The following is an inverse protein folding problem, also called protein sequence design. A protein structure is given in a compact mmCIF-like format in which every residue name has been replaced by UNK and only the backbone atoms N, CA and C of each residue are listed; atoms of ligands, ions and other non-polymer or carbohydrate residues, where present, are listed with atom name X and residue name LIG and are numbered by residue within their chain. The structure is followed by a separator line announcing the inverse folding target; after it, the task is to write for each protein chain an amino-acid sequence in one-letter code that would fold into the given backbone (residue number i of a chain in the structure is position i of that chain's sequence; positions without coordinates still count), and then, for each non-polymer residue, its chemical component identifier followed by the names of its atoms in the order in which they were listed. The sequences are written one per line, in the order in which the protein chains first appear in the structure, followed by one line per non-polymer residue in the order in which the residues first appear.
data_IF_275941996926
#
_entry.id   IF_275941996926
#
_cell.length_a   1.000
_cell.length_b   1.000
_cell.length_c   1.000
_cell.angle_alpha   90.00
_cell.angle_beta   90.00
_cell.angle_gamma   90.00
#
_symmetry.space_group_name_H-M   'P 1'
#
loop_
_entity.id
_entity.type
_entity.pdbx_description
1 polymer ?
#
# COMPACT_ATOMS: atom_id res chain seq x y z
N UNK A 1 18.17 64.53 -16.17
CA UNK A 1 16.62 64.19 -16.26
C UNK A 1 16.40 63.08 -16.98
N UNK A 2 17.15 61.83 -16.79
CA UNK A 2 16.79 60.55 -16.96
C UNK A 2 15.96 60.07 -16.03
N UNK A 3 16.04 60.18 -14.65
CA UNK A 3 15.33 59.64 -13.67
C UNK A 3 14.00 60.34 -13.59
N UNK A 4 13.55 61.24 -13.90
CA UNK A 4 11.73 61.34 -13.93
C UNK A 4 10.85 60.95 -15.37
N UNK A 5 11.90 60.62 -16.11
CA UNK A 5 11.28 59.64 -17.59
C UNK A 5 10.96 58.92 -17.13
N UNK A 6 11.97 57.82 -16.36
CA UNK A 6 11.82 56.44 -16.00
C UNK A 6 10.44 56.12 -14.84
N UNK A 7 10.41 57.20 -14.09
CA UNK A 7 9.13 56.94 -13.23
C UNK A 7 7.96 57.68 -13.67
N UNK A 8 8.20 58.32 -15.01
CA UNK A 8 6.71 58.71 -15.41
C UNK A 8 6.21 57.22 -16.47
N UNK A 9 7.03 56.44 -16.63
CA UNK A 9 6.82 55.75 -17.73
C UNK A 9 6.69 54.01 -17.07
N UNK A 10 6.76 53.75 -15.89
CA UNK A 10 6.48 52.91 -14.94
C UNK A 10 5.14 52.85 -14.37
N UNK A 11 4.56 54.63 -13.64
CA UNK A 11 3.29 54.62 -13.47
C UNK A 11 2.49 54.78 -14.35
N UNK A 12 3.01 54.98 -15.84
CA UNK A 12 1.91 54.71 -16.87
C UNK A 12 1.66 53.35 -17.38
N UNK A 13 2.81 52.63 -17.08
CA UNK A 13 2.19 51.17 -17.54
C UNK A 13 2.06 50.43 -16.10
N UNK A 14 2.16 50.56 -14.81
CA UNK A 14 1.68 50.34 -14.00
C UNK A 14 -0.17 50.50 -14.09
N UNK A 15 -0.55 51.68 -14.66
CA UNK A 15 -2.51 52.41 -14.68
C UNK A 15 -2.32 51.94 -15.86
N UNK A 16 -1.91 50.99 -16.79
CA UNK A 16 -1.96 50.06 -18.07
C UNK A 16 -2.56 48.85 -17.39
N UNK A 17 -1.23 48.12 -16.40
CA UNK A 17 -1.90 46.64 -16.15
C UNK A 17 -2.29 46.77 -15.72
N UNK A 18 -2.77 47.47 -14.44
CA UNK A 18 -3.78 47.10 -12.87
C UNK A 18 -4.86 46.91 -13.08
N UNK A 19 -5.87 47.92 -14.08
CA UNK A 19 -7.25 46.70 -14.65
C UNK A 19 -7.02 45.22 -15.09
N UNK A 20 -6.20 45.06 -15.82
CA UNK A 20 -6.39 43.54 -16.21
C UNK A 20 -5.78 42.58 -15.26
N UNK A 21 -4.89 43.37 -14.05
CA UNK A 21 -4.58 42.47 -13.47
C UNK A 21 -5.46 41.86 -12.49
N UNK A 22 -6.02 43.29 -11.87
CA UNK A 22 -7.44 43.22 -10.91
C UNK A 22 -8.90 42.71 -11.47
N UNK A 23 -8.52 42.28 -12.77
CA UNK A 23 -9.16 41.85 -13.24
C UNK A 23 -9.52 40.31 -13.68
N UNK A 24 -8.10 39.89 -13.91
CA UNK A 24 -7.50 38.30 -13.51
C UNK A 24 -7.02 37.81 -12.36
N UNK A 25 -6.83 38.84 -11.48
CA UNK A 25 -6.07 38.43 -9.97
C UNK A 25 -7.59 38.69 -8.97
N UNK A 26 -8.23 39.39 -8.78
CA UNK A 26 -9.14 40.42 -8.13
C UNK A 26 -10.37 39.79 -8.49
N UNK A 27 -11.10 39.09 -9.76
CA UNK A 27 -12.33 38.85 -9.52
C UNK A 27 -12.09 37.17 -9.47
N UNK A 28 -13.40 36.33 -8.55
CA UNK A 28 -13.92 35.06 -8.53
C UNK A 28 -15.05 34.72 -9.16
N UNK A 29 -15.56 33.36 -9.09
CA UNK A 29 -16.52 33.48 -9.85
C UNK A 29 -16.75 31.93 -9.25
N UNK A 30 -18.11 32.24 -9.08
CA UNK A 30 -19.17 31.16 -8.00
C UNK A 30 -20.40 30.50 -8.94
N UNK A 31 -20.02 29.74 -8.98
CA UNK A 31 -21.85 28.52 -9.52
C UNK A 31 -22.92 29.21 -8.52
N UNK A 32 -24.09 29.53 -9.39
CA UNK A 32 -25.02 30.28 -8.83
C UNK A 32 -26.04 28.84 -8.86
N UNK A 33 -26.84 28.66 -7.39
CA UNK A 33 -27.36 27.48 -6.86
C UNK A 33 -28.58 27.72 -6.99
N UNK A 34 -29.50 26.90 -7.31
CA UNK A 34 -31.24 27.15 -7.08
C UNK A 34 -31.75 26.17 -5.74
N UNK A 35 -32.19 26.94 -5.27
CA UNK A 35 -32.52 26.54 -3.75
C UNK A 35 -34.23 26.19 -4.01
N UNK A 36 -34.34 24.72 -3.40
CA UNK A 36 -35.38 24.30 -3.48
C UNK A 36 -36.11 24.17 -1.99
N UNK A 37 -37.13 25.10 -1.99
CA UNK A 37 -37.91 24.85 -0.58
C UNK A 37 -38.41 23.34 -0.24
N UNK A 38 -38.24 22.36 -0.11
CA UNK A 38 -39.10 21.33 -0.16
C UNK A 38 -38.48 20.64 1.23
N UNK A 39 -39.16 19.81 2.08
CA UNK A 39 -38.78 18.92 3.01
C UNK A 39 -38.84 17.83 2.82
N UNK A 40 -39.18 16.84 1.80
CA UNK A 40 -39.33 16.00 1.25
C UNK A 40 -38.18 15.36 0.62
N UNK A 41 -37.34 16.38 0.25
CA UNK A 41 -36.35 16.39 -1.07
C UNK A 41 -34.97 16.95 -0.33
N UNK A 42 -35.48 17.65 0.76
CA UNK A 42 -34.11 18.28 2.04
C UNK A 42 -33.99 16.63 2.41
N UNK A 43 -34.73 16.01 3.02
CA UNK A 43 -35.09 14.86 3.79
C UNK A 43 -34.15 13.97 3.44
N UNK A 44 -34.17 13.67 2.19
CA UNK A 44 -33.72 12.20 0.69
C UNK A 44 -32.34 13.07 0.79
N UNK A 45 -31.83 14.47 0.50
CA UNK A 45 -30.64 14.87 0.35
C UNK A 45 -29.48 14.34 2.01
N UNK A 46 -30.14 15.53 2.90
CA UNK A 46 -29.32 15.18 4.22
C UNK A 46 -29.38 13.45 4.72
N UNK A 47 -30.40 12.78 4.55
CA UNK A 47 -30.20 11.37 4.65
C UNK A 47 -28.91 10.55 3.76
N UNK A 48 -28.78 11.15 2.21
CA UNK A 48 -28.13 10.81 1.62
C UNK A 48 -26.46 11.15 1.69
N UNK A 49 -26.51 12.64 2.35
CA UNK A 49 -25.12 13.23 2.85
C UNK A 49 -24.97 12.45 4.60
N UNK A 50 -25.61 11.94 5.01
CA UNK A 50 -25.13 11.08 6.43
C UNK A 50 -24.93 9.97 6.62
N UNK A 51 -25.34 9.13 5.05
CA UNK A 51 -25.11 7.75 4.65
C UNK A 51 -23.36 8.06 4.44
N UNK A 52 -23.23 8.50 2.96
CA UNK A 52 -22.03 9.32 2.48
C UNK A 52 -20.80 9.57 3.94
N UNK A 53 -21.55 10.73 4.82
CA UNK A 53 -20.58 10.41 5.85
C UNK A 53 -19.94 9.54 6.88
N UNK A 54 -21.40 8.66 7.30
CA UNK A 54 -21.19 7.59 8.16
C UNK A 54 -20.33 6.50 7.01
N UNK A 55 -20.08 6.46 6.22
CA UNK A 55 -19.65 5.12 4.97
C UNK A 55 -18.08 5.94 5.60
N UNK A 56 -17.71 7.49 5.36
CA UNK A 56 -16.17 7.91 5.75
C UNK A 56 -15.93 7.55 6.72
N UNK A 57 -16.44 7.46 8.04
CA UNK A 57 -16.07 7.17 9.01
C UNK A 57 -15.90 6.35 9.54
N UNK A 58 -17.05 5.23 9.25
CA UNK A 58 -16.75 3.86 9.98
C UNK A 58 -16.25 3.11 8.66
N UNK A 59 -16.08 3.19 7.57
CA UNK A 59 -15.51 2.44 6.92
C UNK A 59 -13.99 2.60 6.46
N UNK A 60 -13.66 3.81 5.91
CA UNK A 60 -12.86 4.57 5.46
C UNK A 60 -11.42 4.83 6.47
N UNK A 61 -11.84 5.23 7.53
CA UNK A 61 -11.36 5.84 8.40
C UNK A 61 -11.70 4.73 9.86
N UNK A 62 -12.59 4.09 10.25
CA UNK A 62 -12.53 2.86 11.32
C UNK A 62 -12.17 1.82 11.10
N UNK A 63 -12.63 1.05 9.94
CA UNK A 63 -12.52 -0.23 9.53
C UNK A 63 -11.03 -0.35 8.54
N UNK A 64 -11.03 0.49 8.16
CA UNK A 64 -9.72 0.43 6.45
C UNK A 64 -8.71 0.98 7.39
N UNK A 65 -8.80 2.02 8.15
CA UNK A 65 -7.52 2.99 9.25
C UNK A 65 -7.00 3.37 7.77
N UNK A 66 -7.87 4.15 7.17
CA UNK A 66 -6.98 4.54 5.65
C UNK A 66 -6.17 6.13 6.16
N UNK A 67 -6.15 6.37 7.83
CA UNK A 67 -5.40 7.31 8.32
C UNK A 67 -3.80 6.85 8.18
N UNK A 68 -4.06 5.43 8.08
CA UNK A 68 -2.27 4.71 8.36
C UNK A 68 -1.75 4.54 7.78
N UNK A 69 -0.32 5.08 7.14
CA UNK A 69 1.34 4.25 6.25
C UNK A 69 1.13 3.01 6.50
N UNK A 70 1.31 2.52 5.43
CA UNK A 70 1.57 0.85 5.98
C UNK A 70 3.07 0.62 4.97
N UNK A 71 3.95 0.21 5.95
CA UNK A 71 5.10 -0.51 5.68
C UNK A 71 5.14 -1.52 5.79
N UNK A 72 6.00 -2.14 4.86
CA UNK A 72 6.44 -3.57 4.69
C UNK A 72 7.57 -3.80 5.58
N UNK A 73 8.19 -4.61 6.38
CA UNK A 73 9.19 -5.10 7.07
C UNK A 73 10.83 -5.41 6.65
N UNK A 74 11.48 -4.74 6.88
CA UNK A 74 12.74 -5.55 6.09
C UNK A 74 13.83 -5.63 6.97
N UNK A 75 14.04 -6.97 7.23
CA UNK A 75 14.49 -7.72 8.23
C UNK A 75 15.56 -8.92 7.83
N UNK A 76 16.32 -9.19 8.88
CA UNK A 76 17.72 -10.29 8.41
C UNK A 76 17.00 -11.31 9.66
N UNK A 77 17.89 -12.65 9.20
CA UNK A 77 17.85 -13.32 10.55
C UNK A 77 19.14 -13.65 10.87
N UNK A 78 19.56 -14.05 11.67
CA UNK A 78 20.76 -14.82 12.26
C UNK A 78 20.36 -15.95 13.05
N UNK A 79 20.98 -17.07 12.53
CA UNK A 79 20.86 -18.14 13.00
C UNK A 79 22.01 -19.03 13.49
N UNK A 80 22.12 -19.68 14.63
CA UNK A 80 22.85 -20.34 15.89
C UNK A 80 22.41 -21.92 15.72
N UNK A 81 22.62 -22.62 15.80
CA UNK A 81 22.28 -24.06 16.48
C UNK A 81 23.21 -24.48 17.16
N UNK A 82 22.81 -25.29 17.98
CA UNK A 82 23.92 -25.98 19.32
C UNK A 82 23.28 -27.09 19.04
N UNK A 83 24.18 -28.22 19.67
CA UNK A 83 23.90 -29.42 19.98
C UNK A 83 25.13 -29.89 19.59
N UNK A 84 25.16 -31.66 20.33
CA UNK A 84 25.73 -32.56 19.82
C UNK A 84 25.45 -34.16 19.99
N UNK A 85 25.51 -34.86 18.90
CA UNK A 85 25.02 -35.81 18.19
C UNK A 85 26.33 -36.98 18.23
N UNK A 86 26.26 -38.15 19.04
CA UNK A 86 26.53 -39.03 19.13
C UNK A 86 26.22 -40.09 17.43
N UNK A 87 26.81 -40.60 16.78
CA UNK A 87 26.39 -41.03 14.99
C UNK A 87 27.60 -42.45 15.90
N UNK A 88 26.54 -43.71 15.59
CA UNK A 88 27.53 -45.06 15.38
C UNK A 88 27.51 -45.17 14.22
N UNK A 89 28.97 -45.51 13.79
CA UNK A 89 28.99 -45.73 11.80
C UNK A 89 29.59 -47.31 11.72
N UNK A 90 28.95 -47.99 11.24
CA UNK A 90 29.61 -49.53 10.86
C UNK A 90 30.51 -49.49 9.73
N UNK A 91 31.58 -49.60 9.80
CA UNK A 91 32.15 -49.47 8.65
C UNK A 91 33.02 -51.11 8.57
N UNK A 92 32.37 -51.31 7.47
CA UNK A 92 32.74 -52.74 6.77
C UNK A 92 34.11 -52.56 5.61
N UNK A 93 35.55 -52.93 6.11
CA UNK A 93 36.38 -52.99 5.99
C UNK A 93 36.15 -54.29 5.56
N UNK A 94 37.10 -54.84 4.62
CA UNK A 94 37.21 -56.26 4.13
C UNK A 94 37.64 -57.58 5.03
N UNK A 95 38.22 -56.57 6.69
CA UNK A 95 39.16 -57.22 7.26
C UNK A 95 38.74 -57.04 8.77
N UNK A 96 37.50 -56.30 9.23
CA UNK A 96 36.82 -56.31 10.38
C UNK A 96 35.64 -55.52 10.00
N UNK A 97 35.01 -55.84 10.97
CA UNK A 97 33.44 -55.02 11.32
C UNK A 97 33.57 -54.37 12.71
N UNK A 98 34.19 -53.03 12.69
CA UNK A 98 34.71 -51.82 13.58
C UNK A 98 33.58 -50.88 13.72
N UNK A 99 32.83 -51.01 14.82
CA UNK A 99 31.94 -49.53 15.50
C UNK A 99 32.48 -48.97 15.94
N UNK A 100 32.83 -47.87 14.57
CA UNK A 100 33.21 -46.27 15.14
C UNK A 100 32.38 -45.50 15.69
N UNK A 101 32.24 -45.07 17.13
CA UNK A 101 31.61 -43.87 17.87
C UNK A 101 32.48 -42.50 17.06
N UNK A 102 31.54 -41.61 16.08
CA UNK A 102 31.77 -40.66 15.88
C UNK A 102 31.10 -39.40 16.65
N UNK A 103 31.65 -38.21 16.87
CA UNK A 103 30.87 -36.92 17.66
C UNK A 103 31.03 -35.84 16.71
N UNK A 104 29.20 -35.58 16.24
CA UNK A 104 29.23 -35.07 15.30
C UNK A 104 28.56 -33.21 16.53
N UNK A 105 29.39 -32.12 15.99
CA UNK A 105 29.05 -31.40 16.00
C UNK A 105 28.17 -30.32 15.38
N UNK A 106 28.31 -28.72 15.85
CA UNK A 106 27.62 -27.99 14.95
C UNK A 106 28.15 -27.94 13.49
N UNK A 107 29.40 -27.92 13.36
CA UNK A 107 30.46 -28.07 12.21
C UNK A 107 29.74 -28.73 11.01
N UNK A 108 29.61 -30.12 11.60
CA UNK A 108 29.59 -31.49 11.02
C UNK A 108 28.16 -31.83 10.27
N UNK A 109 27.27 -31.26 11.23
CA UNK A 109 25.36 -31.58 11.04
C UNK A 109 24.86 -30.07 10.11
N UNK A 110 25.56 -29.16 10.28
CA UNK A 110 25.36 -27.83 9.37
C UNK A 110 26.24 -27.40 8.01
N UNK A 111 25.35 -28.03 6.83
CA UNK A 111 26.14 -28.11 5.71
C UNK A 111 25.41 -27.87 4.50
N UNK A 112 25.33 -26.45 3.95
CA UNK A 112 26.66 -25.65 4.09
C UNK A 112 25.93 -24.53 5.09
N UNK A 113 27.43 -24.27 6.31
CA UNK A 113 27.35 -23.79 7.84
C UNK A 113 26.64 -22.24 7.47
N UNK A 114 26.42 -21.34 5.97
CA UNK A 114 26.17 -20.46 5.99
C UNK A 114 25.11 -20.45 4.86
N UNK A 115 24.06 -20.23 5.20
CA UNK A 115 22.94 -19.74 4.32
C UNK A 115 21.93 -18.17 4.93
N UNK A 116 21.41 -17.60 3.63
CA UNK A 116 20.49 -16.52 3.68
C UNK A 116 19.71 -16.98 4.13
N UNK A 117 19.01 -16.79 5.82
CA UNK A 117 17.49 -16.77 5.87
C UNK A 117 17.14 -18.29 6.28
N UNK A 118 18.46 -19.23 5.75
CA UNK A 118 17.85 -20.36 5.66
C UNK A 118 18.88 -21.53 6.64
N UNK A 119 18.91 -22.56 6.81
CA UNK A 119 19.96 -23.78 7.50
C UNK A 119 19.71 -24.87 7.72
N UNK A 120 20.45 -25.58 7.30
CA UNK A 120 20.59 -27.07 7.20
C UNK A 120 20.95 -28.10 8.38
N UNK A 121 20.18 -29.29 8.59
CA UNK A 121 20.94 -29.97 9.77
C UNK A 121 20.42 -31.22 9.16
N UNK A 122 21.74 -31.74 8.87
CA UNK A 122 22.18 -32.88 9.07
C UNK A 122 21.52 -34.29 9.74
N UNK A 123 20.56 -35.43 9.24
CA UNK A 123 20.35 -36.16 10.37
C UNK A 123 20.66 -37.23 9.81
N UNK A 124 21.22 -37.52 8.78
CA UNK A 124 22.04 -39.08 7.73
C UNK A 124 23.31 -38.91 6.90
N UNK A 125 24.22 -39.53 7.09
CA UNK A 125 25.60 -39.41 6.19
C UNK A 125 25.81 -40.75 5.74
N UNK A 126 25.83 -40.51 4.22
CA UNK A 126 26.07 -41.93 3.66
C UNK A 126 27.40 -41.55 3.44
N UNK A 127 28.38 -42.24 3.37
CA UNK A 127 29.66 -41.72 2.74
C UNK A 127 29.78 -43.33 1.61
N UNK A 128 30.35 -42.70 0.84
CA UNK A 128 30.73 -43.80 -0.71
C UNK A 128 31.46 -43.90 -0.70
N UNK A 129 31.53 -45.43 -0.27
CA UNK A 129 33.23 -45.94 -1.62
C UNK A 129 32.98 -47.13 -2.24
N UNK A 130 32.71 -46.85 -4.26
CA UNK A 130 32.68 -47.51 -4.75
C UNK A 130 31.25 -48.21 -4.93
N UNK A 131 30.17 -47.23 -4.85
CA UNK A 131 28.74 -47.58 -5.02
C UNK A 131 28.07 -48.17 -6.05
N UNK A 132 26.78 -48.78 -6.19
CA UNK A 132 25.89 -49.59 -7.11
C UNK A 132 24.60 -48.33 -6.03
N UNK A 133 23.20 -49.04 -7.18
CA UNK A 133 22.02 -47.96 -6.90
C UNK A 133 21.38 -48.15 -5.55
N UNK A 134 20.24 -47.76 -4.79
CA UNK A 134 19.92 -48.10 -3.55
C UNK A 134 18.42 -47.09 -3.16
N UNK A 135 18.19 -47.62 -2.52
CA UNK A 135 16.28 -46.37 -2.06
C UNK A 135 17.14 -45.62 -0.47
N UNK A 136 16.63 -44.82 -0.52
CA UNK A 136 16.87 -44.59 1.11
C UNK A 136 15.57 -43.48 1.74
N UNK A 137 15.21 -43.18 2.99
CA UNK A 137 14.50 -42.52 3.87
C UNK A 137 14.85 -41.05 3.35
N UNK A 138 13.95 -40.11 3.41
CA UNK A 138 13.68 -38.78 3.03
C UNK A 138 13.73 -38.28 4.06
N UNK A 139 15.10 -36.87 3.71
CA UNK A 139 14.73 -35.30 4.33
C UNK A 139 13.63 -34.51 3.97
N UNK A 140 13.60 -33.75 4.17
CA UNK A 140 12.18 -32.51 4.45
C UNK A 140 12.94 -30.65 4.59
N UNK A 141 11.19 -30.12 3.65
CA UNK A 141 11.77 -28.76 3.66
C UNK A 141 10.75 -27.82 5.28
N UNK A 142 11.12 -27.55 5.84
CA UNK A 142 10.12 -26.76 6.78
C UNK A 142 10.70 -25.00 6.40
N UNK A 143 9.65 -24.90 6.48
CA UNK A 143 9.31 -23.10 6.50
C UNK A 143 9.07 -22.50 8.04
N UNK A 144 9.58 -21.59 8.44
CA UNK A 144 9.31 -20.94 9.70
C UNK A 144 8.86 -19.49 9.51
N UNK A 145 7.45 -19.60 8.87
CA UNK A 145 6.97 -18.22 9.05
C UNK A 145 7.07 -17.18 10.31
N UNK A 146 7.55 -15.91 9.66
CA UNK A 146 7.83 -15.18 11.33
C UNK A 146 7.06 -14.08 11.14
N UNK A 147 5.61 -13.28 11.26
CA UNK A 147 4.71 -12.57 10.83
C UNK A 147 4.75 -11.62 11.78
N UNK A 148 5.13 -10.38 11.56
CA UNK A 148 4.88 -9.20 12.81
C UNK A 148 3.84 -8.79 11.87
N UNK A 149 2.38 -7.92 12.25
CA UNK A 149 1.49 -7.03 12.86
C UNK A 149 1.41 -6.23 13.64
N UNK A 150 2.33 -5.01 13.50
CA UNK A 150 2.60 -3.99 14.29
C UNK A 150 1.57 -2.53 14.48
N UNK A 151 1.10 -2.15 15.10
CA UNK A 151 0.61 -0.76 15.08
C UNK A 151 1.31 0.34 15.76
N UNK A 152 1.88 1.58 14.80
CA UNK A 152 2.66 2.24 16.00
C UNK A 152 2.14 3.24 16.49
N UNK A 153 0.46 3.28 16.23
CA UNK A 153 0.24 4.88 16.88
C UNK A 153 -0.16 4.93 18.49
N UNK A 154 -0.08 3.37 19.02
CA UNK A 154 -0.17 3.71 20.63
C UNK A 154 0.89 3.99 21.74
N UNK A 155 1.31 4.45 22.70
CA UNK A 155 2.33 5.55 22.90
C UNK A 155 3.00 3.92 23.93
N UNK A 156 2.32 2.88 23.34
CA UNK A 156 3.52 1.65 24.33
C UNK A 156 3.52 0.79 23.23
N UNK A 157 4.06 1.19 21.62
CA UNK A 157 4.93 0.35 20.48
C UNK A 157 5.50 -0.86 21.06
N UNK A 158 6.38 -0.66 22.47
CA UNK A 158 7.08 -1.80 22.67
C UNK A 158 7.10 -2.75 23.34
N UNK A 159 5.83 -2.97 24.42
CA UNK A 159 4.99 -4.16 24.61
C UNK A 159 3.95 -4.96 23.83
N UNK A 160 3.74 -4.47 22.09
CA UNK A 160 2.68 -4.89 21.79
C UNK A 160 3.46 -5.38 20.22
N UNK A 161 4.13 -5.31 19.48
CA UNK A 161 4.67 -5.89 18.51
C UNK A 161 5.87 -6.58 18.65
N UNK A 162 4.83 -7.88 18.56
CA UNK A 162 5.48 -9.44 18.77
C UNK A 162 5.36 -10.19 17.70
N UNK A 163 6.45 -11.05 16.89
CA UNK A 163 6.19 -11.79 15.87
C UNK A 163 5.23 -13.00 16.27
N UNK A 164 4.38 -13.73 15.43
CA UNK A 164 3.86 -15.25 15.53
C UNK A 164 4.59 -15.67 14.84
N UNK A 165 5.01 -17.02 15.61
CA UNK A 165 5.90 -18.30 14.62
C UNK A 165 4.70 -18.85 14.26
N UNK A 166 4.82 -19.38 12.61
CA UNK A 166 4.21 -20.89 12.09
C UNK A 166 4.91 -21.58 11.12
N UNK A 167 5.35 -22.97 11.60
CA UNK A 167 5.53 -23.54 11.25
C UNK A 167 4.82 -24.53 9.70
N UNK A 168 5.57 -24.57 8.82
CA UNK A 168 4.86 -25.15 7.69
C UNK A 168 5.83 -26.16 7.08
N UNK A 169 5.02 -27.30 6.87
CA UNK A 169 6.08 -28.54 6.38
C UNK A 169 5.71 -28.27 4.70
N UNK A 170 6.51 -27.65 4.11
CA UNK A 170 6.64 -27.77 2.89
C UNK A 170 7.07 -28.82 2.15
N UNK A 171 7.73 -29.66 2.48
CA UNK A 171 8.06 -30.88 1.61
C UNK A 171 8.08 -31.99 2.48
N UNK A 172 7.31 -32.90 2.33
CA UNK A 172 7.40 -34.45 3.16
C UNK A 172 7.88 -35.61 1.98
N UNK A 173 8.79 -36.10 2.43
CA UNK A 173 9.08 -36.66 1.23
C UNK A 173 8.40 -38.03 1.07
N UNK A 174 7.02 -37.83 0.46
CA UNK A 174 6.24 -38.32 -0.02
C UNK A 174 6.16 -38.80 -1.91
N UNK A 175 6.94 -37.72 -2.21
CA UNK A 175 7.57 -37.73 -3.93
C UNK A 175 8.57 -39.18 -4.04
N UNK A 176 7.47 -40.17 -4.89
CA UNK A 176 8.42 -41.15 -5.59
C UNK A 176 9.83 -40.84 -6.17
N UNK A 177 10.00 -39.49 -6.33
CA UNK A 177 10.78 -38.94 -7.61
C UNK A 177 12.43 -38.68 -6.77
N UNK A 178 12.07 -38.35 -5.57
CA UNK A 178 13.18 -37.61 -5.11
C UNK A 178 12.80 -37.28 -3.27
N UNK A 179 12.88 -38.57 -2.57
CA UNK A 179 12.65 -38.56 -1.05
C UNK A 179 13.37 -37.07 -0.19
N UNK A 180 12.56 -36.19 -0.18
CA UNK A 180 13.82 -34.94 0.72
C UNK A 180 14.61 -34.19 0.25
N UNK A 181 15.21 -33.14 1.15
CA UNK A 181 16.69 -32.22 0.42
C UNK A 181 17.85 -33.42 0.61
N UNK A 182 19.10 -33.77 -0.02
CA UNK A 182 20.22 -34.25 -0.01
C UNK A 182 21.25 -33.04 -0.63
N UNK A 183 22.24 -33.41 -0.01
CA UNK A 183 23.42 -32.53 -0.54
C UNK A 183 24.96 -33.30 -0.45
N UNK A 184 25.41 -33.07 -1.78
CA UNK A 184 26.64 -34.02 -2.27
C UNK A 184 27.70 -32.99 -2.19
N UNK A 185 28.98 -33.88 -1.57
CA UNK A 185 29.78 -32.59 -1.28
C UNK A 185 31.21 -33.79 -1.50
N UNK A 186 32.10 -33.41 -2.40
CA UNK A 186 33.36 -34.76 -2.78
C UNK A 186 34.87 -34.12 -1.87
N UNK A 187 35.53 -34.73 -0.90
CA UNK A 187 36.65 -33.93 -0.21
C UNK A 187 38.04 -34.34 -1.04
N UNK A 188 38.78 -33.64 -1.84
CA UNK A 188 39.44 -34.72 -2.37
C UNK A 188 41.02 -34.49 -1.96
N UNK A 189 41.70 -35.30 -1.66
CA UNK A 189 42.83 -35.73 -1.26
C UNK A 189 43.68 -36.33 -1.96
N UNK A 190 45.31 -36.50 -1.44
CA UNK A 190 46.54 -36.93 -2.73
C UNK A 190 47.14 -37.77 -1.36
N UNK A 191 47.36 -39.03 -1.68
CA UNK A 191 48.13 -40.02 -1.07
C UNK A 191 49.17 -40.55 -2.00
N UNK A 192 50.72 -40.49 -1.46
CA UNK A 192 51.76 -41.19 -2.49
C UNK A 192 51.60 -40.53 -3.77
N UNK A 193 51.00 -39.52 -4.00
CA UNK A 193 51.60 -38.89 -5.57
C UNK A 193 50.13 -39.13 -6.27
N UNK A 194 48.89 -40.33 -5.72
CA UNK A 194 47.88 -40.47 -6.13
C UNK A 194 46.72 -39.39 -5.80
N UNK A 195 45.95 -38.94 -6.67
CA UNK A 195 44.87 -37.96 -6.26
C UNK A 195 43.46 -39.30 -5.91
N UNK A 196 42.46 -38.62 -4.76
CA UNK A 196 41.85 -39.67 -4.57
C UNK A 196 40.33 -38.93 -3.90
N UNK A 197 39.11 -38.92 -4.13
CA UNK A 197 37.97 -38.49 -3.61
C UNK A 197 37.42 -39.49 -2.74
N UNK A 198 36.89 -39.07 -1.38
CA UNK A 198 35.63 -39.24 -0.45
C UNK A 198 34.16 -38.79 -1.17
N UNK A 199 33.54 -39.09 -1.57
CA UNK A 199 32.10 -38.55 -2.12
C UNK A 199 31.29 -38.88 -0.60
N UNK A 200 30.88 -38.03 0.16
CA UNK A 200 29.78 -37.62 0.92
C UNK A 200 28.07 -37.20 0.44
N UNK A 201 27.45 -37.83 0.63
CA UNK A 201 26.09 -37.73 0.56
C UNK A 201 25.28 -37.39 1.97
N UNK A 202 24.96 -36.29 2.01
CA UNK A 202 23.47 -36.01 3.40
C UNK A 202 22.68 -35.53 3.10
N UNK A 203 21.62 -35.99 4.25
CA UNK A 203 20.25 -36.01 4.39
C UNK A 203 19.99 -35.32 5.77
N UNK A 204 19.18 -34.61 5.68
CA UNK A 204 18.62 -33.86 6.54
C UNK A 204 17.28 -32.82 6.24
N UNK A 205 16.85 -32.03 7.29
CA UNK A 205 16.15 -31.07 6.91
C UNK A 205 16.88 -29.52 6.70
N UNK A 206 15.89 -28.99 6.08
CA UNK A 206 16.24 -27.98 5.47
C UNK A 206 15.28 -26.60 6.22
N UNK A 207 15.86 -25.95 6.80
CA UNK A 207 14.75 -24.66 7.46
C UNK A 207 14.79 -23.53 6.35
N UNK A 208 13.81 -22.98 6.16
CA UNK A 208 13.73 -21.61 5.76
C UNK A 208 12.97 -20.63 6.53
N UNK A 209 13.83 -19.68 7.03
CA UNK A 209 12.83 -18.28 7.91
C UNK A 209 12.45 -17.19 6.79
N UNK A 210 11.35 -17.15 6.57
CA UNK A 210 10.37 -16.96 6.20
C UNK A 210 9.76 -15.27 6.68
N UNK A 211 10.39 -13.90 6.67
CA UNK A 211 10.14 -12.99 7.71
C UNK A 211 8.76 -12.13 6.65
N UNK A 212 7.77 -11.85 7.48
CA UNK A 212 6.59 -11.09 6.66
C UNK A 212 6.30 -9.80 7.84
N UNK A 213 6.11 -9.24 6.87
CA UNK A 213 5.19 -8.30 8.27
C UNK A 213 4.47 -7.05 7.30
N UNK A 214 3.58 -6.22 8.12
CA UNK A 214 3.25 -5.33 8.39
C UNK A 214 3.10 -4.20 9.21
N UNK A 215 4.13 -3.20 9.39
CA UNK A 215 3.65 -1.80 9.84
C UNK A 215 3.01 -0.76 9.59
N UNK A 216 1.91 -0.15 10.69
CA UNK A 216 1.28 0.66 10.28
C UNK A 216 1.66 1.71 11.24
N UNK A 217 1.22 2.82 10.96
CA UNK A 217 1.58 4.44 11.57
C UNK A 217 0.70 5.42 11.23
N UNK A 218 0.11 6.16 11.72
CA UNK A 218 -0.40 7.66 11.33
C UNK A 218 0.10 8.55 10.64
N UNK A 219 -0.32 9.07 9.88
CA UNK A 219 0.30 9.65 8.72
C UNK A 219 -1.10 10.61 8.09
N UNK A 220 -0.56 12.25 8.86
CA UNK A 220 -1.70 13.28 8.49
C UNK A 220 -2.04 13.39 6.76
N UNK A 221 -0.68 13.26 6.37
CA UNK A 221 -1.02 12.99 4.35
C UNK A 221 -2.00 11.97 4.22
N UNK A 222 -1.93 11.10 4.98
CA UNK A 222 -2.46 9.80 4.60
C UNK A 222 -4.23 10.63 4.88
N UNK A 223 -4.72 10.78 5.97
CA UNK A 223 -5.83 11.39 6.62
C UNK A 223 -6.18 12.17 5.67
N UNK A 224 -5.66 13.33 4.95
CA UNK A 224 -6.01 14.43 4.28
C UNK A 224 -6.44 14.13 3.23
N UNK A 225 -5.71 12.66 2.53
CA UNK A 225 -6.07 12.07 1.03
C UNK A 225 -7.49 11.11 1.46
N UNK A 226 -7.39 10.52 2.80
CA UNK A 226 -8.48 9.65 2.88
C UNK A 226 -10.11 10.32 3.06
N UNK A 227 -10.14 11.63 3.34
CA UNK A 227 -11.05 12.65 3.96
C UNK A 227 -11.31 12.79 2.83
N UNK A 228 -10.28 13.40 1.72
CA UNK A 228 -10.34 14.72 0.61
C UNK A 228 -11.02 13.97 -0.66
N UNK A 229 -10.41 12.27 -0.36
CA UNK A 229 -11.55 11.19 -1.62
C UNK A 229 -12.89 10.36 -1.15
N UNK A 230 -12.76 10.88 0.21
CA UNK A 230 -14.52 10.52 1.05
C UNK A 230 -15.17 11.79 0.51
N UNK A 231 -15.21 12.70 0.73
CA UNK A 231 -15.83 14.03 0.39
C UNK A 231 -16.21 13.96 -1.41
N UNK A 232 -15.37 13.58 -2.10
CA UNK A 232 -15.61 13.40 -3.16
C UNK A 232 -16.80 12.78 -3.47
N UNK A 233 -17.05 11.62 -3.03
CA UNK A 233 -18.36 11.03 -2.90
C UNK A 233 -19.61 11.75 -2.58
N UNK A 234 -19.49 13.13 -2.13
CA UNK A 234 -21.05 13.74 -1.98
C UNK A 234 -21.81 14.31 -2.98
N UNK A 235 -21.13 14.44 -4.00
CA UNK A 235 -21.30 15.13 -5.93
C UNK A 235 -22.34 13.89 -6.26
N UNK A 236 -22.67 12.56 -5.49
CA UNK A 236 -23.26 11.43 -6.26
C UNK A 236 -24.77 11.57 -5.45
N UNK A 237 -24.81 12.08 -4.23
CA UNK A 237 -25.95 12.56 -3.49
C UNK A 237 -26.67 13.91 -3.94
N UNK A 238 -25.91 14.84 -4.92
CA UNK A 238 -26.21 15.98 -5.62
C UNK A 238 -27.04 15.32 -7.18
N UNK A 239 -25.98 14.36 -7.66
CA UNK A 239 -26.60 13.96 -8.89
C UNK A 239 -28.30 12.79 -8.85
N UNK A 240 -28.20 12.05 -7.60
CA UNK A 240 -29.22 11.31 -7.05
C UNK A 240 -30.59 12.48 -6.86
N UNK A 241 -30.42 13.38 -5.82
CA UNK A 241 -31.76 14.24 -5.95
C UNK A 241 -31.61 14.57 -7.01
N UNK A 242 -30.62 15.55 -7.75
CA UNK A 242 -31.70 16.21 -9.04
C UNK A 242 -31.82 15.24 -10.08
N UNK A 243 -31.92 14.26 -9.96
CA UNK A 243 -32.32 13.05 -11.43
C UNK A 243 -33.65 12.79 -10.36
N UNK A 244 -34.18 12.87 -9.16
CA UNK A 244 -35.12 12.37 -8.54
C UNK A 244 -36.63 13.48 -8.95
N UNK A 245 -35.92 14.26 -8.23
CA UNK A 245 -36.73 15.57 -8.38
C UNK A 245 -37.06 16.24 -9.75
N UNK A 246 -35.98 16.20 -10.87
CA UNK A 246 -36.56 16.03 -12.03
C UNK A 246 -37.88 15.03 -12.77
N UNK A 247 -37.64 14.22 -12.06
CA UNK A 247 -38.35 13.15 -12.79
C UNK A 247 -39.40 12.78 -12.35
N UNK A 248 -39.39 12.70 -11.14
CA UNK A 248 -40.54 11.82 -9.94
C UNK A 248 -41.28 12.79 -9.04
N UNK A 249 -40.62 14.63 -8.87
CA UNK A 249 -41.42 15.73 -8.32
C UNK A 249 -42.39 16.00 -9.19
N UNK A 250 -43.70 16.48 -8.50
CA UNK A 250 -44.65 17.56 -9.05
C UNK A 250 -44.56 18.48 -9.28
N UNK A 251 -43.67 19.38 -8.96
CA UNK A 251 -42.91 20.44 -9.64
C UNK A 251 -41.66 20.52 -10.25
N UNK A 252 -41.43 19.42 -10.79
CA UNK A 252 -40.32 19.02 -12.02
C UNK A 252 -40.32 19.40 -13.52
N UNK A 253 -41.64 20.13 -13.51
CA UNK A 253 -41.14 21.16 -15.20
C UNK A 253 -40.68 22.40 -14.36
N UNK A 254 -41.56 23.16 -13.63
CA UNK A 254 -41.12 24.55 -13.36
C UNK A 254 -39.60 24.26 -12.73
N UNK A 255 -39.33 23.29 -11.97
CA UNK A 255 -37.60 23.34 -11.60
C UNK A 255 -36.39 23.23 -13.07
N UNK A 256 -37.05 22.26 -13.86
CA UNK A 256 -36.44 22.83 -15.52
C UNK A 256 -36.47 23.82 -15.92
N UNK A 257 -37.50 24.16 -15.91
CA UNK A 257 -37.35 26.10 -16.39
C UNK A 257 -36.27 26.65 -15.52
N UNK A 258 -36.56 26.50 -14.07
CA UNK A 258 -35.47 27.62 -13.35
C UNK A 258 -34.28 27.33 -13.96
N UNK A 259 -34.08 26.34 -13.89
CA UNK A 259 -32.69 25.40 -13.80
C UNK A 259 -31.75 25.66 -15.40
N UNK A 260 -32.88 25.71 -16.68
CA UNK A 260 -32.42 26.29 -17.75
C UNK A 260 -32.50 27.65 -17.94
N UNK A 261 -33.26 28.18 -17.61
CA UNK A 261 -32.97 29.83 -17.27
C UNK A 261 -31.91 30.64 -16.71
N UNK A 262 -31.73 29.68 -15.14
CA UNK A 262 -30.67 30.14 -14.79
C UNK A 262 -28.71 30.07 -15.28
N UNK A 263 -29.29 28.92 -16.49
CA UNK A 263 -27.93 28.40 -17.11
C UNK A 263 -28.24 29.71 -18.87
N UNK A 264 -28.91 30.18 -18.99
CA UNK A 264 -29.19 31.35 -19.89
C UNK A 264 -28.23 32.85 -19.62
N UNK A 265 -28.58 32.84 -18.14
CA UNK A 265 -27.88 34.29 -17.88
C UNK A 265 -26.35 33.87 -17.78
N UNK A 266 -25.99 33.40 -18.20
CA UNK A 266 -24.36 32.98 -18.76
C UNK A 266 -23.58 33.75 -20.07
N UNK A 267 -24.60 34.56 -20.70
CA UNK A 267 -23.76 35.05 -21.82
C UNK A 267 -24.26 36.64 -21.54
N UNK A 268 -24.95 37.44 -21.01
CA UNK A 268 -25.04 38.41 -20.68
C UNK A 268 -24.16 39.68 -20.52
N UNK A 269 -22.57 39.12 -20.10
CA UNK A 269 -22.18 40.36 -20.01
C UNK A 269 -20.10 39.39 -20.66
N UNK A 270 -20.45 39.40 -21.92
CA UNK A 270 -19.04 39.77 -22.36
C UNK A 270 -18.42 41.30 -21.99
N UNK A 271 -17.74 41.43 -21.65
CA UNK A 271 -17.31 43.08 -21.65
C UNK A 271 -17.36 44.07 -23.16
N UNK A 272 -17.56 44.86 -22.91
CA UNK A 272 -17.56 45.76 -23.84
C UNK A 272 -16.50 46.07 -24.68
N UNK A 273 -16.21 45.03 -25.74
CA UNK A 273 -15.27 45.82 -26.82
C UNK A 273 -14.49 46.96 -26.51
N UNK A 274 -13.01 47.43 -26.15
CA UNK A 274 -12.90 49.09 -26.01
C UNK A 274 -12.98 49.74 -27.51
N UNK A 275 -14.37 49.66 -28.61
CA UNK A 275 -14.23 50.39 -29.87
C UNK A 275 -16.01 49.75 -29.82
N UNK A 276 -16.63 50.52 -29.67
CA UNK A 276 -17.97 50.65 -30.39
C UNK A 276 -18.56 52.46 -29.79
N UNK A 277 -19.20 53.17 -30.57
CA UNK A 277 -19.62 54.51 -30.08
C UNK A 277 -20.75 54.71 -29.45
N UNK A 278 -21.76 55.83 -28.68
CA UNK A 278 -22.19 55.30 -27.84
C UNK A 278 -24.10 55.58 -29.12
N UNK A 279 -24.70 54.65 -28.98
CA UNK A 279 -26.26 54.67 -29.63
C UNK A 279 -26.93 53.23 -28.81
N UNK A 280 -27.19 53.61 -28.13
CA UNK A 280 -28.46 52.39 -27.59
C UNK A 280 -28.29 52.23 -26.04
N UNK A 281 -28.17 53.23 -24.80
CA UNK A 281 -28.79 53.70 -23.97
C UNK A 281 -30.29 53.65 -23.38
N UNK A 282 -30.85 53.07 -23.66
CA UNK A 282 -32.23 52.63 -23.29
C UNK A 282 -33.12 51.55 -23.56
N UNK A 283 -32.48 50.28 -22.91
CA UNK A 283 -33.64 49.27 -23.02
C UNK A 283 -33.32 48.33 -21.47
N UNK A 284 -34.02 48.30 -20.32
CA UNK A 284 -34.28 47.38 -19.56
C UNK A 284 -33.21 46.49 -18.48
N UNK A 285 -33.18 46.47 -17.14
CA UNK A 285 -34.10 46.21 -16.39
C UNK A 285 -33.99 46.60 -14.59
N UNK A 286 -35.43 46.74 -14.48
CA UNK A 286 -34.51 47.35 -12.67
C UNK A 286 -33.89 46.04 -11.74
N UNK A 287 -32.59 47.08 -10.80
CA UNK A 287 -32.59 46.24 -9.87
C UNK A 287 -33.48 45.81 -9.18
N UNK A 288 -33.06 44.37 -8.56
CA UNK A 288 -33.78 43.57 -7.47
C UNK A 288 -33.17 44.38 -6.48
N UNK A 289 -33.33 45.07 -5.60
CA UNK A 289 -33.02 45.68 -3.78
C UNK A 289 -33.23 44.86 -3.21
N UNK A 290 -32.69 43.90 -2.20
CA UNK A 290 -33.18 43.26 -1.03
C UNK A 290 -34.16 43.77 -0.28
N UNK A 291 -34.94 43.27 -0.25
CA UNK A 291 -36.31 43.44 1.20
C UNK A 291 -35.67 42.69 2.00
N UNK A 292 -34.55 43.59 3.01
CA UNK A 292 -34.43 43.00 4.54
C UNK A 292 -35.41 43.68 4.87
N UNK A 293 -36.37 42.18 5.50
CA UNK A 293 -37.21 42.68 6.92
C UNK A 293 -36.30 43.47 7.83
N UNK A 294 -36.73 44.23 8.80
CA UNK A 294 -37.01 44.98 9.85
C UNK A 294 -37.30 44.05 10.62
N UNK A 295 -36.91 44.20 12.13
CA UNK A 295 -37.55 43.77 13.10
C UNK A 295 -38.90 43.83 13.30
#
# INVERSE_FOLDING_TARGET
MASKKSKTLWSSVSDTFRPTVEYYFGTYSTVKKVRVQNTSIAVLYRFLQLAVLAYIAIYIVYIKKGYQDVQIPSGASVIKVKGVARVTANRSNFVSNDIEEDLWDAAEYLVPPLENNAFFVATRKIVTYNQTLGTCPSGGLIEIQQQWKCNFDSLKVEKKCFPTFTFNLLQSGSDELSPGINYRFAEKYSVNGKKYRTLTKIYGFRFIVAINGKGRQFDIVNLFVAIGSGLGYMIIGEIICGFVFARFHKYSTEYRQVKSTGLKLRHVRDPPSPTAHPALSNLVVKDIRQSQGTV
#
